data_IF_507058906701
#
_entry.id   IF_507058906701
#
_cell.length_a   1.000
_cell.length_b   1.000
_cell.length_c   1.000
_cell.angle_alpha   90.00
_cell.angle_beta   90.00
_cell.angle_gamma   90.00
#
_symmetry.space_group_name_H-M   'P 1'
#
loop_
_entity.id
_entity.type
_entity.pdbx_description
1 polymer ?
#
# COMPACT_ATOMS: atom_id res chain seq x y z
N UNK A 1 19.48 1.38 -3.01
CA UNK A 1 18.66 0.99 -3.57
C UNK A 1 18.25 0.49 -1.93
N UNK A 2 18.26 -0.39 -0.99
CA UNK A 2 17.70 -0.35 0.33
C UNK A 2 17.42 0.64 0.81
N UNK A 3 17.98 1.62 0.74
CA UNK A 3 17.39 3.47 1.49
C UNK A 3 16.14 3.75 0.34
N UNK A 4 16.52 3.86 -0.79
CA UNK A 4 15.77 4.57 -1.52
C UNK A 4 14.02 3.29 -1.60
N UNK A 5 14.14 1.94 -1.46
CA UNK A 5 13.07 1.16 -0.99
C UNK A 5 12.53 1.50 0.54
N UNK A 6 12.80 1.76 1.22
CA UNK A 6 12.61 2.18 2.85
C UNK A 6 11.71 3.64 2.75
N UNK A 7 12.12 4.65 1.73
CA UNK A 7 11.54 5.59 1.43
C UNK A 7 10.44 5.38 0.74
N UNK A 8 10.13 4.67 -0.37
CA UNK A 8 9.31 4.84 -1.17
C UNK A 8 8.02 3.50 -0.48
N UNK A 9 8.40 2.64 0.47
CA UNK A 9 7.33 2.35 1.41
C UNK A 9 6.74 2.76 2.47
N UNK A 10 7.86 3.94 3.17
CA UNK A 10 7.29 4.65 4.01
C UNK A 10 6.44 6.07 3.78
N UNK A 11 6.83 6.04 2.36
CA UNK A 11 5.46 7.02 1.69
C UNK A 11 4.14 6.50 1.94
N UNK A 12 4.42 5.40 0.62
CA UNK A 12 2.92 4.08 0.36
C UNK A 12 2.04 4.15 1.93
N UNK A 13 2.90 4.12 3.00
CA UNK A 13 2.69 4.26 4.63
C UNK A 13 1.88 5.39 4.88
N UNK A 14 2.03 6.52 4.59
CA UNK A 14 1.84 7.45 5.25
C UNK A 14 0.50 8.52 4.10
N UNK A 15 0.63 8.21 2.83
CA UNK A 15 -0.28 8.25 1.56
C UNK A 15 -1.38 7.51 1.83
N UNK A 16 -1.06 6.18 2.11
CA UNK A 16 -1.86 5.43 2.36
C UNK A 16 -3.28 5.36 3.36
N UNK A 17 -2.73 5.70 4.36
CA UNK A 17 -3.24 5.77 5.78
C UNK A 17 -4.40 7.24 5.79
N UNK A 18 -2.97 8.19 4.94
CA UNK A 18 -4.57 9.21 4.90
C UNK A 18 -5.76 9.20 4.11
N UNK A 19 -5.10 8.72 3.03
CA UNK A 19 -6.42 8.23 1.72
C UNK A 19 -7.22 7.40 2.30
N UNK A 20 -7.64 6.64 2.85
CA UNK A 20 -7.92 5.58 3.75
C UNK A 20 -8.99 6.86 4.80
N UNK A 21 -8.69 7.41 5.90
CA UNK A 21 -8.84 7.59 6.53
C UNK A 21 -9.92 9.47 5.96
N UNK A 22 -9.40 9.71 4.69
CA UNK A 22 -10.00 10.28 3.31
C UNK A 22 -11.43 10.31 2.98
N UNK A 23 -11.61 8.84 2.35
CA UNK A 23 -12.40 7.93 1.52
C UNK A 23 -13.21 7.66 2.42
N UNK A 24 -13.07 6.85 3.69
CA UNK A 24 -13.88 6.24 4.12
C UNK A 24 -14.36 6.73 6.07
N UNK A 25 -13.12 7.32 6.64
CA UNK A 25 -12.88 7.90 8.02
C UNK A 25 -12.00 7.17 8.75
N UNK A 26 -11.51 8.34 9.72
CA UNK A 26 -10.21 7.44 10.67
C UNK A 26 -10.78 6.36 11.43
N UNK A 27 -10.01 5.45 11.40
CA UNK A 27 -10.05 3.98 12.01
C UNK A 27 -8.60 3.12 12.26
N UNK A 28 -8.52 2.44 12.92
CA UNK A 28 -7.60 2.08 14.27
C UNK A 28 -7.05 1.22 12.51
N UNK A 29 -7.94 0.59 11.78
CA UNK A 29 -7.74 -0.60 11.35
C UNK A 29 -7.02 -0.08 9.87
N UNK A 30 -7.27 1.35 9.78
CA UNK A 30 -5.90 2.42 8.82
C UNK A 30 -4.81 2.04 8.96
N UNK A 31 -4.19 2.15 10.19
CA UNK A 31 -3.10 1.94 10.48
C UNK A 31 -2.37 0.70 10.08
N UNK A 32 -3.25 -0.46 10.88
CA UNK A 32 -2.63 -1.28 10.25
C UNK A 32 -2.58 -2.23 9.16
N UNK A 33 -3.12 -1.47 8.10
CA UNK A 33 -3.26 -1.81 6.40
C UNK A 33 -1.98 -0.56 5.62
N UNK A 34 -1.95 -0.23 6.66
CA UNK A 34 -1.26 1.16 5.83
C UNK A 34 0.33 0.82 6.06
N UNK A 35 0.63 0.22 7.66
CA UNK A 35 1.56 -0.62 7.92
C UNK A 35 2.23 -1.91 6.93
N UNK A 36 0.94 -3.03 7.12
CA UNK A 36 1.02 -3.90 6.09
C UNK A 36 1.42 -4.17 4.34
N UNK A 37 0.87 -2.87 4.27
CA UNK A 37 0.96 -2.64 2.72
C UNK A 37 2.28 -1.80 2.00
N UNK A 38 2.97 -1.01 3.67
CA UNK A 38 4.04 -0.13 3.02
C UNK A 38 5.06 -1.69 3.12
N UNK A 39 4.78 -2.58 4.06
CA UNK A 39 5.50 -4.03 4.32
C UNK A 39 5.75 -4.85 3.32
N UNK A 40 4.92 -5.01 2.49
CA UNK A 40 4.35 -5.80 1.49
C UNK A 40 5.18 -4.78 0.12
N UNK A 41 5.37 -3.79 0.23
CA UNK A 41 5.84 -3.27 -0.76
C UNK A 41 7.00 -2.90 -0.88
N UNK A 42 7.50 -2.79 0.35
CA UNK A 42 8.98 -2.86 0.99
C UNK A 42 9.85 -4.34 0.48
N UNK A 43 9.03 -5.21 0.78
CA UNK A 43 9.59 -7.03 0.15
C UNK A 43 9.62 -6.93 -0.76
N UNK A 44 8.42 -6.31 -2.07
CA UNK A 44 8.40 -6.33 -3.36
C UNK A 44 9.51 -5.64 -4.34
N UNK A 45 9.97 -4.65 -3.32
CA UNK A 45 11.24 -3.80 -3.79
C UNK A 45 12.47 -4.60 -4.32
N UNK A 46 12.38 -4.88 -2.39
CA UNK A 46 13.39 -5.62 -2.22
C UNK A 46 13.77 -6.88 -3.07
N UNK A 47 12.66 -7.24 -3.22
CA UNK A 47 12.52 -8.64 -4.70
C UNK A 47 12.89 -8.43 -5.74
N UNK A 48 13.01 -7.11 -6.12
CA UNK A 48 12.80 -6.35 -7.47
C UNK A 48 12.11 -6.62 -8.48
N UNK A 49 10.60 -7.13 -7.65
CA UNK A 49 9.32 -7.12 -8.30
C UNK A 49 9.10 -5.63 -8.84
N UNK A 50 8.34 -5.21 -10.23
CA UNK A 50 7.86 -4.19 -10.62
C UNK A 50 6.30 -4.60 -11.42
N UNK A 51 6.32 -5.70 -11.53
CA UNK A 51 4.70 -5.73 -12.13
C UNK A 51 3.54 -5.63 -11.05
N UNK A 52 2.91 -4.50 -11.40
CA UNK A 52 1.74 -4.26 -10.56
C UNK A 52 0.58 -5.32 -9.87
N UNK A 53 0.47 -5.80 -10.97
CA UNK A 53 -0.27 -7.42 -10.82
C UNK A 53 -0.21 -7.98 -9.77
N UNK A 54 1.66 -8.36 -9.75
CA UNK A 54 2.19 -8.90 -8.97
C UNK A 54 2.05 -8.74 -7.16
N UNK A 55 2.66 -7.51 -7.35
CA UNK A 55 2.42 -6.28 -6.24
C UNK A 55 0.93 -6.42 -5.59
N UNK A 56 0.49 -6.24 -6.53
CA UNK A 56 -1.13 -6.23 -5.98
C UNK A 56 -1.60 -7.29 -5.94
N UNK A 57 -1.27 -8.72 -6.23
CA UNK A 57 -1.85 -10.01 -5.56
C UNK A 57 -1.43 -10.80 -4.12
N UNK A 58 0.15 -9.81 -4.11
CA UNK A 58 0.71 -10.55 -2.83
C UNK A 58 0.56 -9.48 -2.00
N UNK A 59 0.55 -8.23 -1.99
CA UNK A 59 -0.25 -7.61 -0.63
C UNK A 59 -1.56 -7.64 -0.77
N UNK A 60 -2.47 -7.96 -1.37
CA UNK A 60 -3.85 -8.75 -0.97
C UNK A 60 -3.40 -9.60 0.03
N UNK A 61 -3.02 -10.86 -0.75
CA UNK A 61 -2.76 -11.55 0.86
C UNK A 61 -2.17 -11.41 1.84
N UNK A 62 -1.45 -10.67 1.80
CA UNK A 62 -0.71 -9.71 2.94
C UNK A 62 -1.94 -9.32 3.75
N UNK A 63 -2.32 -8.38 3.56
CA UNK A 63 -4.00 -7.88 3.80
C UNK A 63 -4.71 -8.82 4.72
N UNK A 64 -5.25 -10.03 3.50
CA UNK A 64 -6.23 -10.48 4.35
C UNK A 64 -6.20 -11.10 5.35
N UNK A 65 -4.79 -11.03 6.20
CA UNK A 65 -4.41 -11.52 7.41
C UNK A 65 -4.44 -10.54 8.82
N UNK A 66 -5.04 -9.84 8.03
CA UNK A 66 -5.39 -8.20 9.08
C UNK A 66 -7.17 -8.84 9.94
N UNK A 67 -7.77 -8.18 10.85
CA UNK A 67 -9.26 -8.15 11.20
C UNK A 67 -10.02 -6.68 10.11
N UNK A 68 -10.92 -7.39 9.81
CA UNK A 68 -11.69 -6.29 8.97
C UNK A 68 -13.06 -6.40 9.83
N UNK A 69 -13.72 -7.02 10.90
CA UNK A 69 -14.67 -6.87 11.77
C UNK A 69 -15.09 -5.75 11.96
N UNK A 70 -14.75 -4.55 11.92
CA UNK A 70 -15.50 -3.29 12.40
C UNK A 70 -15.04 -2.46 11.23
N UNK A 71 -14.55 -2.70 9.74
CA UNK A 71 -14.01 -2.14 9.01
C UNK A 71 -14.81 -1.69 7.95
N UNK A 72 -15.16 -0.77 7.21
CA UNK A 72 -15.93 -0.36 6.44
C UNK A 72 -15.11 -0.57 4.63
N UNK A 73 -14.52 -1.19 4.60
CA UNK A 73 -13.57 -1.46 3.13
C UNK A 73 -12.52 -3.06 3.55
N UNK A 74 -12.31 -3.70 2.66
CA UNK A 74 -11.63 -4.89 2.96
C UNK A 74 -10.26 -4.84 2.58
N UNK A 75 -9.43 -5.89 2.69
CA UNK A 75 -7.88 -6.43 2.08
C UNK A 75 -7.71 -5.94 0.39
N UNK A 76 -9.21 -6.56 -0.47
CA UNK A 76 -8.87 -6.05 -1.75
C UNK A 76 -9.10 -4.49 -2.31
N UNK A 77 -10.10 -3.76 -1.55
CA UNK A 77 -10.05 -2.02 -2.15
C UNK A 77 -9.07 -1.74 -1.28
N UNK A 78 -8.17 -2.01 -0.34
CA UNK A 78 -7.17 -1.27 0.31
C UNK A 78 -6.00 -1.74 -0.37
N UNK A 79 -5.84 -2.98 -1.07
CA UNK A 79 -4.29 -3.32 -1.93
C UNK A 79 -4.69 -2.59 -3.17
N UNK A 80 -5.94 -2.35 -3.96
CA UNK A 80 -5.94 -1.53 -5.14
C UNK A 80 -5.99 0.00 -4.44
N UNK A 81 -6.37 0.57 -3.47
CA UNK A 81 -6.00 2.08 -3.32
C UNK A 81 -4.50 2.16 -3.61
N UNK A 82 -3.71 0.92 -3.02
CA UNK A 82 -2.50 1.31 -2.79
C UNK A 82 -1.80 1.71 -3.84
N UNK A 83 -2.52 -0.16 -4.76
CA UNK A 83 -1.33 -0.11 -6.28
C UNK A 83 -1.62 1.30 -6.95
N UNK A 84 -2.93 1.77 -7.00
CA UNK A 84 -2.78 2.79 -7.46
C UNK A 84 -2.01 4.32 -6.98
N UNK A 85 -1.92 4.51 -5.84
CA UNK A 85 -1.17 5.41 -5.71
C UNK A 85 0.22 5.18 -6.10
N UNK A 86 0.71 3.92 -6.22
CA UNK A 86 2.09 3.81 -6.45
C UNK A 86 2.10 3.91 -8.24
N UNK A 87 0.69 3.37 -8.73
CA UNK A 87 1.11 3.59 -10.35
C UNK A 87 0.93 5.31 -10.66
N UNK A 88 0.70 5.96 -10.13
CA UNK A 88 0.34 7.45 -9.74
C UNK A 88 1.84 8.20 -9.77
N UNK A 89 2.42 7.63 -8.61
CA UNK A 89 3.61 8.12 -8.09
C UNK A 89 4.94 7.77 -9.44
N UNK A 90 4.75 6.87 -9.79
CA UNK A 90 5.32 6.18 -11.12
C UNK A 90 5.07 6.95 -12.34
N UNK A 91 4.32 7.67 -12.37
CA UNK A 91 3.84 8.52 -13.45
C UNK A 91 4.60 9.58 -13.35
N UNK A 92 4.22 10.27 -11.88
CA UNK A 92 4.52 11.91 -11.75
C UNK A 92 6.17 11.49 -11.52
N UNK A 93 6.86 10.36 -11.45
CA UNK A 93 8.53 10.89 -11.80
C UNK A 93 9.09 10.59 -13.19
N UNK A 94 8.06 9.98 -14.23
CA UNK A 94 8.49 10.24 -15.56
C UNK A 94 8.33 11.45 -15.96
N UNK A 95 7.78 12.87 -15.37
CA UNK A 95 7.87 13.97 -16.33
C UNK A 95 8.81 14.90 -15.74
N UNK A 96 9.67 14.44 -15.21
CA UNK A 96 10.86 15.00 -15.34
C UNK A 96 12.04 14.63 -16.13
#
# INVERSE_FOLDING_TARGET
MQLLNSWESEWLRETLHKWLDDEYCPEPANVDISNTAARSFYESLTAKESDLGEILLKMVGDLQKLSYKESFHGAFSAANAAVSLISQRMESSSDD
#
